data_IF_531694114157
#
_entry.id   IF_531694114157
#
_cell.length_a   1.000
_cell.length_b   1.000
_cell.length_c   1.000
_cell.angle_alpha   90.00
_cell.angle_beta   90.00
_cell.angle_gamma   90.00
#
_symmetry.space_group_name_H-M   'P 1'
#
loop_
_entity.id
_entity.type
_entity.pdbx_description
1 polymer ?
#
# COMPACT_ATOMS: atom_id res chain seq x y z
N UNK A 1 -23.05 -21.92 13.46
CA UNK A 1 -22.84 -20.74 12.10
C UNK A 1 -22.34 -21.80 10.65
N UNK A 2 -23.04 -21.42 9.74
CA UNK A 2 -23.15 -22.13 8.69
C UNK A 2 -21.55 -21.12 8.65
N UNK A 3 -20.31 -21.90 8.29
CA UNK A 3 -19.09 -21.03 7.51
C UNK A 3 -19.10 -21.06 6.00
N UNK A 4 -19.42 -19.47 5.81
CA UNK A 4 -19.74 -19.17 4.38
C UNK A 4 -18.07 -19.37 3.62
N UNK A 5 -17.23 -19.31 4.24
CA UNK A 5 -16.11 -19.86 3.79
C UNK A 5 -15.36 -21.08 4.14
N UNK A 6 -14.28 -22.05 3.37
CA UNK A 6 -14.33 -23.35 3.64
C UNK A 6 -12.93 -23.57 2.96
N UNK A 7 -12.77 -22.75 2.52
CA UNK A 7 -11.32 -22.92 1.63
C UNK A 7 -10.82 -21.18 1.05
N UNK A 8 -9.44 -21.31 0.92
CA UNK A 8 -9.28 -19.56 0.07
C UNK A 8 -7.78 -20.32 -0.60
N UNK A 9 -8.09 -18.84 -1.96
CA UNK A 9 -6.91 -19.13 -2.47
C UNK A 9 -6.82 -17.70 -2.98
N UNK A 10 -4.93 -17.41 -2.67
CA UNK A 10 -4.42 -16.55 -2.72
C UNK A 10 -3.43 -16.51 -3.81
N UNK A 11 -3.91 -15.43 -4.68
CA UNK A 11 -2.86 -15.24 -6.02
C UNK A 11 -1.71 -13.80 -6.25
N UNK A 12 -0.69 -14.03 -6.15
CA UNK A 12 -0.28 -12.90 -6.16
C UNK A 12 -0.31 -11.61 -5.53
N UNK A 13 -0.62 -11.91 -4.17
CA UNK A 13 -0.90 -10.71 -3.32
C UNK A 13 -1.59 -11.03 -1.80
N UNK A 14 -1.16 -10.60 -1.16
CA UNK A 14 -1.21 -10.63 0.64
C UNK A 14 -2.28 -9.21 1.01
N UNK A 15 -2.54 -9.18 1.98
CA UNK A 15 -3.59 -8.63 2.51
C UNK A 15 -2.12 -7.59 3.37
N UNK A 16 -0.93 -7.90 3.66
CA UNK A 16 0.11 -7.46 4.21
C UNK A 16 1.00 -6.99 2.94
N UNK A 17 0.84 -7.35 1.75
CA UNK A 17 1.26 -6.93 0.58
C UNK A 17 1.13 -5.00 0.74
N UNK A 18 2.16 -4.24 0.47
CA UNK A 18 2.23 -3.13 0.50
C UNK A 18 0.82 -2.07 -0.15
N UNK A 19 0.46 -2.63 -1.03
CA UNK A 19 -0.69 -1.80 -1.90
C UNK A 19 -2.21 -2.35 -1.64
N UNK A 20 -2.18 -3.73 -0.70
CA UNK A 20 -3.12 -4.60 -0.25
C UNK A 20 -3.88 -3.58 0.74
N UNK A 21 -3.30 -2.58 1.43
CA UNK A 21 -4.42 -1.70 2.65
C UNK A 21 -3.57 -0.30 2.64
N UNK A 22 -4.42 0.97 2.74
CA UNK A 22 -4.04 2.50 3.05
C UNK A 22 -3.19 2.33 4.51
N UNK A 23 -2.91 3.60 4.68
CA UNK A 23 -2.74 4.28 5.76
C UNK A 23 -3.24 4.82 6.28
N UNK A 24 -4.05 4.28 7.68
CA UNK A 24 -5.23 4.63 8.33
C UNK A 24 -5.38 6.26 8.38
N UNK A 25 -4.10 6.65 9.14
CA UNK A 25 -3.91 7.82 9.63
C UNK A 25 -3.84 9.01 8.33
N UNK A 26 -3.76 8.42 7.20
CA UNK A 26 -4.16 9.23 5.64
C UNK A 26 -5.11 9.17 5.03
N UNK A 27 -6.01 8.49 5.71
CA UNK A 27 -7.40 8.04 5.29
C UNK A 27 -8.29 8.80 5.26
N UNK A 28 -8.54 9.44 6.48
CA UNK A 28 -9.00 10.85 6.85
C UNK A 28 -8.37 11.93 5.58
N UNK A 29 -7.56 12.07 5.66
CA UNK A 29 -6.56 13.73 4.96
C UNK A 29 -6.84 13.36 3.36
N UNK A 30 -6.69 12.06 2.96
CA UNK A 30 -6.93 11.89 1.42
C UNK A 30 -8.14 12.37 1.19
N UNK A 31 -9.55 12.01 2.37
CA UNK A 31 -10.96 11.98 1.91
C UNK A 31 -10.67 14.15 1.72
N UNK A 32 -10.73 14.51 2.74
CA UNK A 32 -10.63 15.88 3.10
C UNK A 32 -10.10 16.55 1.41
N UNK A 33 -8.29 16.17 1.24
CA UNK A 33 -7.71 16.79 0.24
C UNK A 33 -8.69 16.28 -1.24
N UNK A 34 -9.60 15.22 -1.44
CA UNK A 34 -10.30 15.38 -2.45
C UNK A 34 -11.69 16.36 -2.37
N UNK A 35 -12.05 16.26 -0.93
CA UNK A 35 -12.97 17.82 -1.00
C UNK A 35 -12.36 18.90 -1.22
N UNK A 36 -11.32 19.21 -1.11
CA UNK A 36 -10.67 20.86 -1.29
C UNK A 36 -10.58 21.12 -2.90
N UNK A 37 -10.04 19.62 -3.41
CA UNK A 37 -10.41 19.77 -5.05
C UNK A 37 -11.83 19.77 -5.70
N UNK A 38 -12.87 19.36 -4.97
CA UNK A 38 -14.05 19.78 -4.83
C UNK A 38 -14.78 21.24 -4.83
N UNK A 39 -13.77 22.07 -4.16
CA UNK A 39 -14.22 23.47 -4.59
C UNK A 39 -14.47 23.60 -2.30
N UNK A 40 -14.34 22.49 -1.42
CA UNK A 40 -14.90 22.43 0.03
C UNK A 40 -13.19 23.24 0.82
N UNK A 41 -13.67 23.95 1.40
CA UNK A 41 -12.81 24.34 2.31
C UNK A 41 -13.82 23.95 4.30
N UNK A 42 -13.29 22.78 4.49
CA UNK A 42 -13.40 22.13 5.66
C UNK A 42 -12.43 22.09 6.50
N UNK A 43 -13.10 22.45 8.11
CA UNK A 43 -11.64 22.08 8.94
C UNK A 43 -11.77 20.71 9.25
N UNK A 44 -10.51 19.94 8.75
CA UNK A 44 -10.44 18.47 9.21
C UNK A 44 -11.04 18.11 10.61
N UNK A 45 -10.14 18.94 11.46
CA UNK A 45 -11.00 18.50 12.76
C UNK A 45 -12.32 18.85 13.63
N UNK A 46 -13.16 19.53 13.05
CA UNK A 46 -14.09 19.80 13.17
C UNK A 46 -15.24 18.53 13.28
N UNK A 47 -16.54 18.14 14.07
CA UNK A 47 -17.19 17.12 14.18
C UNK A 47 -18.16 17.14 12.90
N UNK A 48 -18.36 18.02 12.15
CA UNK A 48 -19.55 18.13 11.04
C UNK A 48 -19.00 17.93 9.70
N UNK A 49 -17.77 18.15 9.94
CA UNK A 49 -16.69 18.24 8.54
C UNK A 49 -17.20 16.74 7.82
N UNK A 50 -17.13 15.97 8.23
CA UNK A 50 -17.16 14.36 7.39
C UNK A 50 -18.29 14.26 6.69
N UNK A 51 -19.69 14.68 7.91
CA UNK A 51 -20.98 14.32 6.92
C UNK A 51 -21.15 15.34 5.74
N UNK A 52 -20.45 17.25 6.15
CA UNK A 52 -20.40 17.77 4.90
C UNK A 52 -19.87 17.50 4.28
N UNK A 53 -18.81 16.55 4.08
CA UNK A 53 -17.95 16.12 2.74
C UNK A 53 -18.36 15.00 2.17
N UNK A 54 -19.00 14.16 2.98
CA UNK A 54 -20.01 13.08 2.13
C UNK A 54 -21.64 13.49 1.65
N UNK A 55 -21.79 14.07 2.16
CA UNK A 55 -22.23 14.86 1.16
C UNK A 55 -22.71 15.41 0.30
N UNK A 56 -21.73 16.26 -0.09
CA UNK A 56 -21.17 16.71 -1.03
C UNK A 56 -20.32 15.65 -2.20
N UNK A 57 -19.80 15.00 -1.57
CA UNK A 57 -19.24 13.54 -2.66
C UNK A 57 -20.62 13.17 -3.03
N UNK A 58 -21.73 12.70 -2.03
CA UNK A 58 -23.14 11.76 -2.44
C UNK A 58 -23.91 12.91 -3.61
N UNK A 59 -23.63 14.16 -4.06
CA UNK A 59 -23.88 14.89 -4.45
C UNK A 59 -23.44 15.06 -6.20
N UNK A 60 -22.40 14.81 -6.33
CA UNK A 60 -21.70 14.67 -7.43
C UNK A 60 -22.08 14.11 -8.20
N UNK A 61 -21.17 13.67 -10.08
CA UNK A 61 -21.68 12.73 -10.77
C UNK A 61 -20.52 11.65 -10.59
N UNK A 62 -20.48 10.54 -10.67
CA UNK A 62 -19.50 9.37 -9.93
C UNK A 62 -18.05 9.67 -11.19
N UNK A 63 -18.55 10.02 -12.24
CA UNK A 63 -17.31 9.93 -13.43
C UNK A 63 -16.57 11.52 -13.11
N UNK A 64 -16.87 12.37 -12.46
CA UNK A 64 -16.76 13.72 -12.36
C UNK A 64 -15.75 13.16 -10.93
N UNK A 65 -16.29 12.49 -9.69
CA UNK A 65 -15.42 12.05 -8.46
C UNK A 65 -14.31 10.88 -9.18
N UNK A 66 -14.57 10.09 -9.75
CA UNK A 66 -13.67 9.53 -10.01
C UNK A 66 -12.23 10.23 -11.19
N UNK A 67 -12.65 11.29 -11.37
CA UNK A 67 -11.69 11.84 -12.26
C UNK A 67 -10.84 13.07 -11.13
N UNK A 68 -11.56 13.66 -10.16
CA UNK A 68 -11.10 14.34 -8.83
C UNK A 68 -10.48 13.43 -8.06
N UNK A 69 -10.76 12.60 -7.93
CA UNK A 69 -10.61 11.42 -6.89
C UNK A 69 -9.01 11.30 -7.14
N UNK A 70 -8.44 11.45 -8.60
CA UNK A 70 -7.16 10.94 -9.26
C UNK A 70 -7.20 9.27 -8.45
N UNK A 71 -7.91 8.47 -8.77
CA UNK A 71 -8.52 6.87 -8.69
C UNK A 71 -7.82 5.67 -9.46
N UNK A 72 -6.88 6.58 -10.94
CA UNK A 72 -5.82 6.36 -11.49
C UNK A 72 -5.02 5.42 -10.54
N UNK A 73 -4.97 3.89 -10.33
CA UNK A 73 -3.96 3.04 -10.26
C UNK A 73 -2.64 3.62 -10.46
N UNK A 74 -1.81 4.04 -9.49
CA UNK A 74 -0.06 4.21 -9.91
C UNK A 74 0.18 3.00 -9.26
N UNK A 75 0.60 2.10 -9.47
CA UNK A 75 1.33 0.55 -9.08
C UNK A 75 2.35 0.57 -7.80
N UNK A 76 2.50 2.00 -8.04
CA UNK A 76 4.14 2.37 -6.96
C UNK A 76 3.31 3.61 -6.61
N UNK A 77 3.39 2.98 -5.44
CA UNK A 77 4.05 4.49 -4.15
C UNK A 77 4.81 5.05 -4.71
N UNK A 78 4.98 6.27 -5.11
CA UNK A 78 6.30 6.84 -5.17
C UNK A 78 6.78 7.50 -4.16
N UNK A 79 7.94 7.00 -4.02
CA UNK A 79 8.81 7.33 -2.61
C UNK A 79 8.39 8.72 -1.82
N UNK A 80 7.64 9.39 -2.14
CA UNK A 80 6.93 10.75 -1.71
C UNK A 80 5.46 10.55 -0.76
N UNK A 81 5.16 9.40 -1.15
CA UNK A 81 3.92 8.61 -0.49
C UNK A 81 2.55 8.95 -1.29
N UNK A 82 2.99 9.49 -2.81
CA UNK A 82 1.24 9.23 -3.83
C UNK A 82 1.62 8.02 -4.15
N UNK A 83 0.67 7.50 -3.17
CA UNK A 83 -0.35 6.12 -3.48
C UNK A 83 -1.61 6.21 -3.99
N UNK A 84 -2.03 5.17 -3.98
CA UNK A 84 -3.49 4.53 -4.15
C UNK A 84 -4.39 5.60 -2.69
N UNK A 85 -5.32 6.45 -3.40
CA UNK A 85 -5.77 7.73 -2.65
C UNK A 85 -6.84 6.73 -1.31
N UNK A 86 -7.70 5.95 -2.14
CA UNK A 86 -8.83 4.95 -1.82
C UNK A 86 -8.26 3.60 -1.64
N UNK A 87 -7.49 2.74 -0.33
CA UNK A 87 -7.62 1.50 -0.34
C UNK A 87 -7.92 1.08 0.85
N UNK A 88 -8.24 -0.39 1.36
CA UNK A 88 -9.20 -0.52 2.14
C UNK A 88 -8.11 -0.06 3.57
N UNK A 89 -9.22 0.11 4.50
CA UNK A 89 -8.66 0.83 5.87
C UNK A 89 -9.73 0.09 6.99
N UNK A 90 -9.07 0.10 8.21
CA UNK A 90 -9.37 -0.51 9.19
C UNK A 90 -10.69 0.38 9.92
N UNK A 91 -11.03 0.20 11.43
CA UNK A 91 -12.32 0.45 11.74
C UNK A 91 -12.64 -0.04 12.79
N UNK A 92 -12.82 1.07 13.49
CA UNK A 92 -13.64 0.24 14.92
C UNK A 92 -14.95 -0.15 14.33
N UNK A 93 -16.12 0.78 13.97
CA UNK A 93 -17.18 -0.19 13.42
C UNK A 93 -17.01 -1.16 11.95
N UNK A 94 -16.11 -1.31 11.42
CA UNK A 94 -16.45 -2.04 9.90
C UNK A 94 -14.77 -3.28 9.86
N UNK A 95 -15.18 -4.64 9.55
CA UNK A 95 -13.94 -5.55 9.53
C UNK A 95 -12.92 -4.93 7.93
N UNK A 96 -11.82 -4.28 8.67
CA UNK A 96 -10.85 -5.34 9.69
C UNK A 96 -11.11 -3.99 11.04
N UNK A 97 -11.22 -4.47 12.19
CA UNK A 97 -11.23 -3.65 13.24
C UNK A 97 -9.73 -3.44 13.40
N UNK A 98 -8.76 -3.58 12.94
CA UNK A 98 -7.11 -3.42 13.37
C UNK A 98 -6.42 -3.54 12.25
N UNK A 99 -5.14 -3.25 12.11
CA UNK A 99 -3.99 -3.15 11.08
C UNK A 99 -3.87 -4.78 10.81
N UNK A 100 -3.96 -4.93 9.99
CA UNK A 100 -3.65 -6.72 9.17
C UNK A 100 -2.64 -7.45 9.31
N UNK A 101 -1.29 -6.76 9.83
CA UNK A 101 -0.10 -7.18 10.50
C UNK A 101 -0.41 -7.93 12.19
N UNK A 102 -1.27 -6.79 12.82
CA UNK A 102 -1.87 -7.08 13.78
C UNK A 102 -3.23 -8.27 13.98
N UNK A 103 -3.47 -8.34 13.12
CA UNK A 103 -5.04 -9.70 12.80
C UNK A 103 -3.78 -10.78 12.44
N UNK A 104 -2.70 -10.99 11.78
CA UNK A 104 -2.58 -12.24 11.04
C UNK A 104 -1.42 -12.53 12.41
N UNK A 105 -0.79 -11.60 13.12
CA UNK A 105 0.22 -11.68 14.14
C UNK A 105 -0.46 -12.37 15.30
N UNK A 106 -1.98 -12.18 15.83
CA UNK A 106 -3.02 -12.95 16.95
C UNK A 106 -2.98 -13.57 16.27
N UNK A 107 -3.82 -13.97 15.07
CA UNK A 107 -4.39 -15.05 14.48
C UNK A 107 -5.39 -14.73 14.42
N UNK A 108 -6.40 -13.81 14.20
CA UNK A 108 -7.45 -12.90 14.26
C UNK A 108 -8.01 -12.81 12.75
N UNK A 109 -8.45 -13.92 12.33
CA UNK A 109 -8.56 -14.41 11.04
C UNK A 109 -9.42 -15.62 10.87
N UNK A 110 -10.32 -15.75 9.95
CA UNK A 110 -10.90 -17.31 9.50
C UNK A 110 -9.69 -18.09 8.88
N UNK A 111 -9.63 -19.37 9.40
CA UNK A 111 -8.90 -20.35 9.68
C UNK A 111 -9.85 -21.21 8.58
N UNK A 112 -8.96 -21.15 7.46
CA UNK A 112 -9.41 -22.36 6.74
C UNK A 112 -8.27 -22.62 5.63
N UNK A 113 -8.36 -23.65 4.84
CA UNK A 113 -7.35 -23.86 4.16
C UNK A 113 -6.73 -23.12 2.79
N UNK A 114 -5.33 -23.00 3.22
CA UNK A 114 -5.24 -21.53 2.40
C UNK A 114 -4.35 -22.14 0.75
N UNK A 115 -4.40 -22.29 -0.34
CA UNK A 115 -3.41 -22.32 -1.39
C UNK A 115 -3.42 -20.93 -1.54
N UNK A 116 -1.92 -20.73 -1.34
CA UNK A 116 -1.26 -19.47 -2.12
C UNK A 116 -0.02 -19.83 -3.33
N UNK A 117 -0.10 -18.44 -3.99
CA UNK A 117 1.25 -18.69 -5.26
C UNK A 117 1.50 -17.42 -5.56
N UNK A 118 2.39 -17.59 -6.42
CA UNK A 118 3.31 -16.17 -7.16
C UNK A 118 3.33 -16.88 -8.29
N UNK A 119 4.02 -15.97 -9.61
CA UNK A 119 4.58 -16.84 -10.18
C UNK A 119 6.24 -15.92 -10.69
N UNK A 120 7.28 -16.66 -11.24
CA UNK A 120 8.20 -16.24 -11.40
C UNK A 120 8.64 -14.95 -11.75
N UNK A 121 7.73 -14.78 -12.60
CA UNK A 121 8.37 -13.37 -13.32
C UNK A 121 7.27 -11.89 -12.91
N UNK A 122 6.87 -11.49 -11.80
CA UNK A 122 5.58 -10.77 -11.21
C UNK A 122 6.06 -9.23 -11.41
N UNK A 123 7.17 -9.09 -11.48
CA UNK A 123 8.18 -7.86 -11.85
C UNK A 123 7.97 -7.34 -13.66
N UNK A 124 7.56 -8.80 -14.24
CA UNK A 124 7.99 -8.21 -15.78
C UNK A 124 7.05 -7.83 -16.50
N UNK A 125 5.79 -6.99 -16.05
CA UNK A 125 4.48 -7.06 -16.55
C UNK A 125 5.31 -5.59 -17.65
N UNK A 126 4.53 -5.43 -18.48
CA UNK A 126 4.54 -4.50 -19.20
C UNK A 126 4.38 -3.52 -18.48
N UNK A 127 3.77 -2.69 -17.57
CA UNK A 127 3.43 -2.15 -16.53
C UNK A 127 4.48 -1.76 -16.01
N UNK A 128 5.31 -2.37 -15.38
CA UNK A 128 6.17 -2.67 -14.63
C UNK A 128 7.87 -2.37 -15.42
N UNK A 129 7.70 -2.52 -16.68
CA UNK A 129 9.05 -2.40 -17.68
C UNK A 129 8.98 -0.39 -18.25
N UNK A 130 7.27 -0.16 -18.21
CA UNK A 130 7.22 1.09 -18.48
C UNK A 130 7.89 2.01 -17.34
N UNK A 131 7.85 1.47 -15.89
CA UNK A 131 8.65 1.92 -14.83
C UNK A 131 10.39 1.94 -14.63
N UNK A 132 11.07 1.14 -15.57
CA UNK A 132 12.06 1.01 -15.57
C UNK A 132 12.93 2.80 -14.85
N UNK A 133 13.12 4.14 -15.54
CA UNK A 133 12.96 4.70 -15.01
C UNK A 133 12.99 5.19 -13.39
N UNK A 134 11.49 5.35 -13.10
CA UNK A 134 11.35 4.66 -11.53
C UNK A 134 11.99 3.72 -10.36
N UNK A 135 12.38 2.85 -11.56
CA UNK A 135 13.22 1.90 -10.54
C UNK A 135 14.68 2.07 -10.54
N UNK A 136 15.49 2.86 -11.65
CA UNK A 136 16.37 3.36 -10.80
C UNK A 136 16.56 4.42 -9.94
N UNK A 137 15.62 5.62 -10.22
CA UNK A 137 15.45 6.36 -9.70
C UNK A 137 15.45 5.99 -7.75
N UNK A 138 14.57 4.95 -7.46
CA UNK A 138 14.78 4.32 -6.07
C UNK A 138 15.51 3.87 -5.91
N UNK A 139 16.43 3.39 -6.71
CA UNK A 139 18.17 2.78 -6.63
C UNK A 139 19.00 3.73 -6.02
N UNK A 140 18.87 4.81 -6.52
CA UNK A 140 19.89 5.92 -5.99
C UNK A 140 19.50 6.59 -4.66
N UNK A 141 17.81 6.44 -4.06
CA UNK A 141 16.91 6.36 -2.62
C UNK A 141 17.54 5.81 -1.83
N UNK A 142 17.55 4.41 -2.54
CA UNK A 142 18.38 3.35 -1.41
C UNK A 142 19.45 3.30 -1.56
N UNK A 143 20.51 3.69 -2.18
CA UNK A 143 21.66 3.62 -2.01
C UNK A 143 22.24 4.86 -1.10
N UNK A 144 21.70 6.03 -1.22
CA UNK A 144 21.77 6.88 -0.40
C UNK A 144 21.21 6.68 1.17
N UNK A 145 20.62 5.89 1.50
CA UNK A 145 19.46 5.76 2.32
C UNK A 145 18.36 3.94 2.53
N UNK A 146 19.68 3.50 3.09
CA UNK A 146 18.82 1.91 2.81
C UNK A 146 17.81 1.91 4.26
N UNK A 147 17.43 2.86 4.78
CA UNK A 147 15.87 2.64 5.46
C UNK A 147 14.72 2.93 5.25
N UNK A 148 15.15 3.56 3.75
CA UNK A 148 13.76 3.97 2.56
C UNK A 148 13.34 2.48 2.01
N UNK A 149 14.37 1.36 2.06
CA UNK A 149 13.99 -0.12 1.63
C UNK A 149 12.82 -0.34 2.46
N UNK A 150 12.27 -0.36 2.93
CA UNK A 150 11.64 -0.91 4.61
C UNK A 150 10.68 0.39 3.85
N UNK A 151 9.14 -0.51 3.80
CA UNK A 151 7.80 0.25 3.27
C UNK A 151 7.37 1.09 4.88
N UNK A 152 7.06 2.20 4.69
CA UNK A 152 6.74 3.24 5.78
C UNK A 152 5.62 2.58 6.72
N UNK A 153 4.83 1.33 6.28
CA UNK A 153 3.58 1.24 7.41
C UNK A 153 4.36 -0.31 8.12
N UNK A 154 5.40 -0.42 7.90
CA UNK A 154 5.67 -1.37 8.42
C UNK A 154 6.26 -0.90 9.62
N UNK A 155 5.87 -1.34 11.18
CA UNK A 155 6.38 -0.77 12.37
C UNK A 155 7.58 -1.71 12.41
N UNK A 156 8.82 -0.82 12.55
CA UNK A 156 9.92 -1.88 12.75
C UNK A 156 10.88 -0.77 13.48
N UNK A 157 11.15 -0.82 15.26
CA UNK A 157 12.26 -0.80 15.96
C UNK A 157 13.26 0.22 15.35
N UNK A 158 13.91 -0.24 14.84
CA UNK A 158 15.11 -0.30 14.59
C UNK A 158 15.48 -0.47 12.66
N UNK A 159 14.96 0.46 12.54
CA UNK A 159 14.52 0.94 10.71
C UNK A 159 15.88 0.19 9.97
N UNK A 160 17.00 1.01 10.38
CA UNK A 160 18.11 0.84 10.06
C UNK A 160 18.94 -0.60 9.74
N UNK A 161 18.89 -1.09 11.13
CA UNK A 161 19.57 -2.55 11.24
C UNK A 161 18.81 -3.46 10.40
N UNK A 162 17.12 -3.41 9.92
CA UNK A 162 16.28 -4.49 9.44
C UNK A 162 16.59 -4.19 8.03
N UNK A 163 16.77 -3.07 7.63
CA UNK A 163 16.76 -2.38 6.87
C UNK A 163 18.35 -3.07 6.01
N UNK A 164 19.67 -3.09 6.46
CA UNK A 164 20.71 -3.61 6.39
C UNK A 164 20.48 -5.40 5.99
N UNK A 165 20.25 -5.85 7.25
CA UNK A 165 19.88 -7.03 6.94
C UNK A 165 18.96 -7.23 5.55
N UNK A 166 17.88 -6.70 5.53
CA UNK A 166 17.07 -6.85 4.09
C UNK A 166 18.13 -6.91 3.01
N UNK A 167 18.62 -5.52 3.24
CA UNK A 167 19.48 -5.72 1.18
C UNK A 167 20.49 -6.40 1.54
N UNK A 168 21.61 -7.05 2.45
CA UNK A 168 21.81 -8.50 3.09
C UNK A 168 21.59 -9.98 1.85
N UNK A 169 19.95 -10.07 2.05
CA UNK A 169 18.93 -11.14 1.12
C UNK A 169 19.15 -10.41 0.07
N UNK A 170 19.57 -9.65 -0.44
CA UNK A 170 19.57 -8.94 -2.35
C UNK A 170 20.57 -8.90 -2.62
N UNK A 171 21.33 -8.01 -2.07
CA UNK A 171 22.99 -7.59 -2.02
C UNK A 171 23.62 -6.95 -1.71
N UNK A 172 24.87 -7.37 -2.10
CA UNK A 172 26.24 -6.46 -0.85
C UNK A 172 26.79 -5.31 -2.14
N UNK A 173 26.78 -4.90 -2.73
CA UNK A 173 26.61 -3.82 -3.52
C UNK A 173 25.38 -2.69 -3.66
N UNK A 174 25.73 -1.66 -4.26
CA UNK A 174 24.80 -0.74 -4.64
C UNK A 174 23.93 -1.26 -5.71
N UNK A 175 22.70 -1.06 -5.37
CA UNK A 175 21.75 -0.81 -5.97
C UNK A 175 21.71 -0.76 -7.27
N UNK A 176 22.35 0.66 -7.75
CA UNK A 176 21.67 1.06 -9.01
C UNK A 176 22.94 0.87 -9.81
N UNK A 177 23.93 -0.14 -9.13
CA UNK A 177 24.83 -0.52 -10.14
C UNK A 177 24.25 -2.79 -10.11
N UNK A 178 23.55 -2.87 -9.68
CA UNK A 178 22.78 -4.45 -9.48
C UNK A 178 21.57 -4.01 -9.90
N UNK A 179 20.82 -4.00 -11.27
CA UNK A 179 19.51 -3.97 -11.70
C UNK A 179 18.55 -5.41 -10.94
N UNK A 180 19.45 -5.84 -11.08
CA UNK A 180 18.68 -7.44 -10.75
C UNK A 180 18.43 -7.77 -9.04
N UNK A 181 19.07 -6.61 -8.89
CA UNK A 181 18.88 -6.81 -6.71
C UNK A 181 17.60 -6.06 -6.49
N UNK A 182 17.32 -5.15 -7.52
CA UNK A 182 16.27 -4.43 -7.48
C UNK A 182 15.05 -4.66 -7.29
N UNK A 183 15.12 -5.78 -8.92
CA UNK A 183 13.85 -6.46 -9.25
C UNK A 183 13.62 -7.59 -8.08
N UNK A 184 14.56 -8.11 -7.96
CA UNK A 184 14.14 -8.87 -6.38
C UNK A 184 13.66 -8.51 -5.80
N UNK A 185 13.88 -7.28 -4.79
CA UNK A 185 13.52 -6.72 -3.93
C UNK A 185 12.03 -6.19 -4.05
N UNK A 186 11.86 -5.22 -5.08
CA UNK A 186 10.28 -5.28 -5.73
C UNK A 186 9.70 -6.41 -5.67
N UNK A 187 10.27 -7.40 -6.20
CA UNK A 187 9.59 -8.74 -6.00
C UNK A 187 9.13 -9.69 -4.75
N UNK A 188 10.01 -9.22 -3.48
CA UNK A 188 10.55 -9.53 -2.64
C UNK A 188 9.33 -8.88 -1.44
N UNK A 189 8.62 -7.88 -1.83
CA UNK A 189 7.50 -6.84 -1.59
C UNK A 189 5.84 -7.98 -1.59
N UNK A 190 6.23 -8.91 -2.45
CA UNK A 190 4.80 -9.81 -2.84
C UNK A 190 5.18 -10.91 -2.33
N UNK A 191 6.30 -11.53 -1.56
CA UNK A 191 6.38 -12.64 -0.75
C UNK A 191 5.62 -12.34 0.75
N UNK A 192 5.46 -11.57 1.06
CA UNK A 192 5.14 -11.40 2.76
C UNK A 192 3.72 -10.97 2.80
#
# INVERSE_FOLDING_TARGET
MLTAVTGAIMISGSCLSPFGFGLDSKARSNAFMVGRELGLDLDESSENSSTILLEKIQSIPADKFIRIARAPFTPHKGDDGNGIKFAPVFSKDFYPTAPMTDAVDEGNFHKVPLLFGINSEECLTPQYLGFLTQIQRKAIVWDNDISKMIDLNVNIPDRLEAAADMKAIYTNRKFFSDVAAIVKKLKGCLRY
#
